data_IF_771420002289
#
_entry.id   IF_771420002289
#
_cell.length_a   1.000
_cell.length_b   1.000
_cell.length_c   1.000
_cell.angle_alpha   90.00
_cell.angle_beta   90.00
_cell.angle_gamma   90.00
#
_symmetry.space_group_name_H-M   'P 1'
#
loop_
_entity.id
_entity.type
_entity.pdbx_description
1 polymer ?
#
# COMPACT_ATOMS: atom_id res chain seq x y z
N UNK A 1 15.26 -23.67 -3.99
CA UNK A 1 15.88 -22.31 -3.23
C UNK A 1 14.98 -21.78 -2.03
N UNK A 2 15.19 -21.34 -0.94
CA UNK A 2 14.69 -21.02 0.00
C UNK A 2 13.88 -19.78 -0.59
N UNK A 3 12.43 -19.02 -0.63
CA UNK A 3 11.87 -18.00 -0.79
C UNK A 3 12.04 -17.37 0.13
N UNK A 4 13.33 -16.10 0.41
CA UNK A 4 13.56 -14.70 1.14
C UNK A 4 12.48 -14.46 1.46
N UNK A 5 11.26 -14.29 2.25
CA UNK A 5 10.36 -13.22 2.48
C UNK A 5 10.86 -11.42 2.98
N UNK A 6 11.78 -11.37 3.56
CA UNK A 6 12.84 -10.35 3.69
C UNK A 6 13.16 -9.52 3.06
N UNK A 7 14.03 -10.32 2.42
CA UNK A 7 14.36 -9.65 0.81
C UNK A 7 13.65 -9.45 -0.29
N UNK A 8 12.58 -9.91 -0.63
CA UNK A 8 11.35 -10.28 -1.33
C UNK A 8 10.46 -8.99 -1.20
N UNK A 9 10.25 -8.31 0.17
CA UNK A 9 9.80 -7.37 0.75
C UNK A 9 10.51 -6.47 0.92
N UNK A 10 11.43 -6.26 1.17
CA UNK A 10 12.75 -5.03 0.96
C UNK A 10 12.69 -4.74 -0.41
N UNK A 11 12.64 -5.63 -1.23
CA UNK A 11 13.20 -5.06 -2.93
C UNK A 11 11.78 -4.64 -3.26
N UNK A 12 10.51 -4.97 -2.95
CA UNK A 12 9.08 -4.52 -3.61
C UNK A 12 8.81 -3.16 -2.82
N UNK A 13 9.43 -2.80 -2.00
CA UNK A 13 9.24 -1.57 -0.76
C UNK A 13 10.33 -0.62 -1.86
N UNK A 14 11.57 -1.11 -1.92
CA UNK A 14 12.42 -0.15 -2.44
C UNK A 14 11.50 0.15 -4.10
N UNK A 15 11.63 -1.02 -4.99
CA UNK A 15 10.91 -0.39 -6.38
C UNK A 15 9.93 0.55 -6.47
N UNK A 16 8.69 0.98 -5.09
CA UNK A 16 8.51 1.86 -5.32
C UNK A 16 8.52 3.31 -4.62
N UNK A 17 9.85 3.62 -3.40
CA UNK A 17 10.26 4.08 -3.27
C UNK A 17 10.27 6.07 -4.07
N UNK A 18 10.37 6.01 -5.34
CA UNK A 18 10.52 7.34 -5.73
C UNK A 18 9.20 7.27 -6.19
N UNK A 19 8.15 6.64 -6.07
CA UNK A 19 7.05 7.09 -6.49
C UNK A 19 6.11 7.65 -4.46
N UNK A 20 6.82 6.91 -3.71
CA UNK A 20 6.41 7.49 -2.35
C UNK A 20 6.87 9.02 -2.24
N UNK A 21 8.32 9.26 -2.43
CA UNK A 21 8.87 10.53 -2.77
C UNK A 21 8.03 11.72 -3.58
N UNK A 22 7.18 10.98 -4.40
CA UNK A 22 6.54 11.91 -4.95
C UNK A 22 5.13 11.99 -4.72
N UNK A 23 4.38 11.41 -3.68
CA UNK A 23 3.42 11.64 -2.86
C UNK A 23 3.77 12.78 -1.86
N UNK A 24 4.83 11.94 -1.28
CA UNK A 24 5.29 13.03 0.18
C UNK A 24 5.27 14.72 -0.45
N UNK A 25 6.25 14.98 -2.00
CA UNK A 25 6.26 15.88 -2.13
C UNK A 25 5.00 16.92 -2.82
N UNK A 26 3.87 16.25 -3.03
CA UNK A 26 2.79 16.58 -3.31
C UNK A 26 1.94 17.01 -2.33
N UNK A 27 1.87 16.08 -1.14
CA UNK A 27 1.33 16.33 0.40
C UNK A 27 1.71 17.91 0.59
N UNK A 28 3.43 17.65 1.24
CA UNK A 28 4.17 18.63 1.42
C UNK A 28 4.19 19.84 1.08
N UNK A 29 3.91 20.02 -0.16
CA UNK A 29 3.55 20.91 -0.90
C UNK A 29 2.29 21.59 -0.57
N UNK A 30 1.21 20.80 -0.97
CA UNK A 30 -0.30 21.01 -0.30
C UNK A 30 -0.39 21.86 0.93
N UNK A 31 0.51 21.52 2.03
CA UNK A 31 0.66 21.53 3.52
C UNK A 31 0.93 23.26 3.13
N UNK A 32 2.10 23.56 2.94
CA UNK A 32 2.44 24.54 2.47
C UNK A 32 1.99 25.92 1.75
N UNK A 33 1.33 25.24 0.76
CA UNK A 33 0.46 26.32 -0.14
C UNK A 33 -1.31 25.56 0.20
N UNK A 34 -1.76 25.81 1.42
CA UNK A 34 -2.81 25.78 1.44
C UNK A 34 -4.23 26.63 0.37
N UNK A 35 -4.01 27.28 0.24
CA UNK A 35 -4.57 28.59 -0.05
C UNK A 35 -4.29 29.01 -1.67
N UNK A 36 -3.77 28.19 -2.52
CA UNK A 36 -3.22 27.89 -3.65
C UNK A 36 -4.43 28.21 -4.58
N UNK A 37 -4.32 29.39 -5.56
CA UNK A 37 -5.18 29.30 -6.55
C UNK A 37 -5.56 29.01 -7.81
N UNK A 38 -3.61 28.25 -8.23
CA UNK A 38 -3.23 27.70 -9.32
C UNK A 38 -4.27 26.41 -9.62
N UNK A 39 -5.27 26.87 -10.45
CA UNK A 39 -5.66 25.24 -10.77
C UNK A 39 -5.21 24.16 -11.56
N UNK A 40 -4.02 24.60 -12.08
CA UNK A 40 -4.17 23.81 -13.14
C UNK A 40 -2.71 22.76 -12.15
N UNK A 41 -2.57 23.42 -11.11
CA UNK A 41 -1.25 22.59 -9.98
C UNK A 41 -2.20 21.02 -9.62
N UNK A 42 -3.65 21.77 -9.23
CA UNK A 42 -4.57 20.45 -8.61
C UNK A 42 -4.93 19.66 -10.11
N UNK A 43 -5.11 19.86 -10.93
CA UNK A 43 -5.14 18.89 -11.85
C UNK A 43 -3.81 17.89 -12.29
N UNK A 44 -3.03 18.30 -12.32
CA UNK A 44 -1.75 17.99 -12.54
C UNK A 44 -1.59 16.89 -11.29
N UNK A 45 -1.49 17.67 -10.05
CA UNK A 45 -1.50 16.48 -9.14
C UNK A 45 -2.93 15.18 -8.75
N UNK A 46 -4.01 15.66 -9.53
CA UNK A 46 -4.83 14.28 -9.67
C UNK A 46 -4.20 13.94 -10.49
N UNK A 47 -3.83 13.85 -11.60
CA UNK A 47 -3.16 12.88 -12.78
C UNK A 47 -2.20 11.82 -12.20
N UNK A 48 -0.90 12.69 -11.50
CA UNK A 48 -0.27 12.20 -11.30
C UNK A 48 -0.53 11.17 -10.24
N UNK A 49 -1.03 11.51 -9.03
CA UNK A 49 -1.35 10.88 -8.17
C UNK A 49 -2.89 9.26 -8.81
N UNK A 50 -3.47 9.46 -9.53
CA UNK A 50 -4.23 8.94 -10.31
C UNK A 50 -3.52 7.48 -10.76
N UNK A 51 -2.47 8.04 -11.56
CA UNK A 51 -1.49 6.89 -12.26
C UNK A 51 -0.37 6.22 -11.07
N UNK A 52 0.21 6.57 -9.91
CA UNK A 52 0.31 6.34 -8.65
C UNK A 52 -0.54 5.16 -8.05
N UNK A 53 -1.68 5.76 -7.84
CA UNK A 53 -2.66 4.62 -7.33
C UNK A 53 -2.85 3.69 -8.17
N UNK A 54 -2.89 3.57 -9.32
CA UNK A 54 -3.10 2.19 -10.14
C UNK A 54 -1.39 1.39 -9.69
N UNK A 55 -0.70 2.25 -10.31
CA UNK A 55 0.91 0.83 -9.89
C UNK A 55 0.73 0.66 -8.00
N UNK A 56 0.40 1.33 -7.44
CA UNK A 56 0.38 0.82 -5.33
C UNK A 56 -0.49 0.33 -5.52
N UNK A 57 -1.80 0.50 -6.01
CA UNK A 57 -2.68 -0.70 -5.31
C UNK A 57 -2.42 -2.09 -6.31
N UNK A 58 -2.10 -2.10 -7.28
CA UNK A 58 -1.87 -3.77 -7.93
C UNK A 58 -0.89 -4.70 -7.06
N UNK A 59 0.47 -4.03 -6.67
CA UNK A 59 1.29 -4.14 -6.01
C UNK A 59 0.95 -4.57 -4.36
N UNK A 60 -0.32 -3.43 -3.65
CA UNK A 60 -0.76 -4.11 -2.49
C UNK A 60 -1.44 -5.09 -2.68
N UNK A 61 -2.16 -5.60 -3.29
CA UNK A 61 -3.24 -6.68 -3.94
C UNK A 61 -2.55 -7.85 -3.91
N UNK A 62 -1.55 -7.98 -4.78
CA UNK A 62 -0.22 -9.10 -5.04
C UNK A 62 0.15 -9.08 -3.63
N UNK A 63 0.85 -7.92 -3.37
CA UNK A 63 1.64 -8.63 -1.43
C UNK A 63 0.61 -9.40 -0.54
N UNK A 64 -0.76 -8.59 -0.73
CA UNK A 64 -1.61 -9.30 0.17
C UNK A 64 -1.96 -10.73 -0.04
N UNK A 65 -1.98 -11.13 -1.35
CA UNK A 65 -2.16 -12.22 -1.85
C UNK A 65 -1.12 -13.42 -1.43
N UNK A 66 0.14 -12.76 -1.84
CA UNK A 66 1.21 -13.27 -1.88
C UNK A 66 1.48 -13.62 0.24
N UNK A 67 1.14 -12.94 0.94
CA UNK A 67 0.88 -12.88 2.04
C UNK A 67 -0.54 -14.18 2.87
N UNK A 68 -1.38 -13.94 2.33
CA UNK A 68 -1.92 -15.23 2.86
C UNK A 68 -2.04 -16.46 2.42
N UNK A 69 -1.42 -16.95 0.86
CA UNK A 69 -0.83 -18.03 0.69
C UNK A 69 0.39 -18.58 1.49
N UNK A 70 1.67 -17.81 1.53
CA UNK A 70 2.90 -18.00 2.39
C UNK A 70 2.02 -18.28 4.02
N UNK A 71 1.30 -17.62 4.17
CA UNK A 71 1.31 -18.38 5.66
C UNK A 71 0.35 -19.20 5.62
N UNK A 72 -0.43 -19.70 4.48
CA UNK A 72 -1.54 -20.94 4.45
C UNK A 72 -0.19 -22.05 4.36
N UNK A 73 0.63 -22.05 3.46
CA UNK A 73 1.58 -23.22 2.92
C UNK A 73 2.22 -23.30 4.27
N UNK A 74 2.76 -22.05 4.99
CA UNK A 74 3.65 -22.34 6.00
C UNK A 74 2.64 -23.20 7.57
N UNK A 75 1.86 -23.08 7.56
CA UNK A 75 0.53 -23.46 8.66
C UNK A 75 0.76 -25.05 8.29
N UNK A 76 0.63 -25.53 6.82
CA UNK A 76 0.19 -26.79 6.59
C UNK A 76 1.14 -27.72 6.93
N UNK A 77 2.66 -26.28 6.37
CA UNK A 77 3.93 -27.49 6.88
C UNK A 77 4.05 -27.66 7.91
N UNK A 78 3.92 -27.06 8.92
CA UNK A 78 4.06 -27.43 10.65
C UNK A 78 3.20 -28.58 10.71
N UNK A 79 1.72 -28.53 10.23
CA UNK A 79 1.02 -29.56 10.21
C UNK A 79 1.79 -30.80 9.70
N UNK A 80 2.23 -31.19 8.78
CA UNK A 80 3.04 -32.30 7.96
C UNK A 80 3.98 -32.81 9.13
N UNK A 81 4.69 -31.89 9.67
CA UNK A 81 6.18 -31.67 10.28
C UNK A 81 5.29 -32.61 11.98
N UNK A 82 4.40 -32.07 11.96
CA UNK A 82 4.13 -32.55 13.18
C UNK A 82 3.68 -34.37 13.51
N UNK A 83 2.82 -34.55 12.15
CA UNK A 83 2.48 -35.41 11.47
C UNK A 83 3.45 -36.68 11.62
N UNK A 84 4.51 -35.85 10.60
CA UNK A 84 5.72 -37.04 10.50
C UNK A 84 6.64 -37.07 11.62
N UNK A 85 6.93 -36.55 12.41
CA UNK A 85 7.20 -36.48 13.69
C UNK A 85 6.25 -37.57 14.97
N UNK A 86 5.13 -37.69 14.88
CA UNK A 86 4.32 -38.31 15.46
C UNK A 86 4.34 -37.18 16.85
N UNK A 87 4.24 -36.11 16.74
CA UNK A 87 3.68 -34.99 17.95
C UNK A 87 2.95 -34.62 17.51
N UNK A 88 2.12 -33.88 18.84
CA UNK A 88 0.92 -33.74 18.88
C UNK A 88 0.60 -32.36 18.15
N UNK A 89 -0.26 -31.91 17.31
CA UNK A 89 -0.38 -30.72 16.50
C UNK A 89 -1.06 -29.71 17.23
N UNK A 90 -0.67 -28.60 17.23
CA UNK A 90 -1.08 -27.71 17.77
C UNK A 90 -1.80 -25.98 17.47
N UNK A 91 -2.63 -26.24 17.01
CA UNK A 91 -3.32 -25.27 15.97
C UNK A 91 -2.77 -24.22 16.10
N UNK A 92 -2.82 -23.51 17.33
CA UNK A 92 -2.54 -22.48 17.82
C UNK A 92 -1.18 -21.66 17.66
N UNK A 93 -0.62 -22.90 18.17
CA UNK A 93 1.16 -22.21 17.83
C UNK A 93 1.83 -22.26 16.20
N UNK A 94 1.29 -22.89 15.66
CA UNK A 94 1.16 -23.14 14.21
C UNK A 94 0.83 -22.00 13.61
N UNK A 95 -0.40 -21.74 14.13
CA UNK A 95 -0.88 -20.20 13.40
C UNK A 95 0.09 -19.00 13.81
N UNK A 96 0.51 -18.83 15.24
CA UNK A 96 1.37 -17.91 15.64
C UNK A 96 2.55 -17.93 15.32
N UNK A 97 3.33 -18.94 14.75
CA UNK A 97 4.42 -19.61 13.47
C UNK A 97 4.08 -18.97 12.43
N UNK A 98 3.43 -19.57 12.17
CA UNK A 98 2.78 -19.07 10.87
C UNK A 98 2.74 -17.68 10.59
N UNK A 99 2.30 -17.15 11.30
CA UNK A 99 1.91 -15.59 11.34
C UNK A 99 3.10 -14.53 11.69
N UNK A 100 4.13 -15.09 12.44
CA UNK A 100 5.73 -14.62 12.43
C UNK A 100 6.31 -14.66 11.36
N UNK A 101 6.24 -15.81 10.79
CA UNK A 101 6.90 -16.32 9.11
C UNK A 101 7.02 -15.47 7.94
N UNK A 102 5.01 -14.93 8.05
CA UNK A 102 4.71 -13.65 6.69
C UNK A 102 4.60 -12.40 7.60
N UNK A 103 5.82 -11.98 8.76
CA UNK A 103 5.66 -10.88 9.38
C UNK A 103 6.57 -9.74 8.55
N UNK A 104 7.48 -9.98 7.61
CA UNK A 104 8.35 -9.05 6.48
C UNK A 104 7.41 -8.55 5.41
N UNK A 105 5.71 -10.26 5.32
CA UNK A 105 5.30 -9.16 4.39
C UNK A 105 4.29 -8.77 4.11
N UNK A 106 3.20 -8.85 5.60
CA UNK A 106 2.70 -8.08 6.32
C UNK A 106 3.43 -6.38 6.66
N UNK A 107 4.31 -6.30 7.05
CA UNK A 107 5.27 -5.18 7.13
C UNK A 107 5.05 -4.21 5.48
N UNK A 108 5.29 -4.88 4.24
CA UNK A 108 5.44 -4.10 3.59
C UNK A 108 4.03 -3.82 2.52
N UNK A 109 3.06 -4.67 2.57
CA UNK A 109 1.59 -4.76 2.54
C UNK A 109 1.37 -3.41 3.37
N UNK A 110 1.37 -3.49 4.89
CA UNK A 110 1.14 -2.68 5.61
C UNK A 110 1.39 -0.88 4.94
N UNK A 111 3.07 -0.79 4.81
CA UNK A 111 3.19 0.64 4.05
C UNK A 111 2.64 0.94 3.08
N UNK A 112 2.86 -0.27 2.06
CA UNK A 112 1.74 0.24 0.23
C UNK A 112 0.19 0.62 0.47
N UNK A 113 -0.23 -0.28 1.20
CA UNK A 113 -1.83 0.07 2.00
C UNK A 113 -2.12 2.10 2.32
N UNK A 114 -1.11 2.08 3.22
CA UNK A 114 -0.49 3.24 4.11
C UNK A 114 -0.86 4.48 2.74
N UNK A 115 0.21 4.50 1.91
CA UNK A 115 0.46 5.16 0.86
C UNK A 115 -0.79 4.94 -0.20
N UNK A 116 -1.15 3.96 -0.42
CA UNK A 116 -2.47 3.75 -1.26
C UNK A 116 -3.77 4.59 -0.57
N UNK A 117 -4.22 4.79 0.72
CA UNK A 117 -5.09 5.22 1.01
C UNK A 117 -4.60 7.20 1.40
N UNK A 118 -3.31 7.47 1.66
CA UNK A 118 -2.89 9.07 1.35
C UNK A 118 -3.22 9.44 0.14
N UNK A 119 -3.22 8.47 -0.65
CA UNK A 119 -3.54 9.20 -2.34
C UNK A 119 -4.52 9.48 -2.60
N UNK A 120 -5.74 8.46 -2.30
CA UNK A 120 -6.95 8.19 -2.62
C UNK A 120 -7.65 9.92 -2.00
N UNK A 121 -6.95 9.86 -0.62
CA UNK A 121 -7.29 11.23 0.27
C UNK A 121 -6.91 12.71 -0.51
N UNK A 122 -5.34 12.26 -1.19
CA UNK A 122 -5.17 13.55 -1.71
C UNK A 122 -5.81 13.45 -3.09
N UNK A 123 -6.02 12.81 -3.72
CA UNK A 123 -6.67 13.26 -5.24
C UNK A 123 -8.35 13.20 -4.66
N UNK A 124 -8.84 13.65 -3.76
CA UNK A 124 -10.20 13.60 -3.24
C UNK A 124 -10.38 15.43 -2.64
N UNK A 125 -9.09 15.65 -2.02
CA UNK A 125 -8.89 16.65 -1.92
C UNK A 125 -8.69 17.85 -3.00
N UNK A 126 -7.96 17.42 -3.99
CA UNK A 126 -7.80 17.90 -5.18
C UNK A 126 -8.94 17.92 -6.05
N UNK A 127 -9.95 17.25 -6.16
CA UNK A 127 -11.37 17.31 -6.85
C UNK A 127 -12.18 18.35 -5.93
N UNK A 128 -11.75 18.29 -4.68
CA UNK A 128 -12.53 19.15 -3.85
C UNK A 128 -12.60 20.93 -4.41
N UNK A 129 -10.81 20.70 -4.64
CA UNK A 129 -11.02 22.77 -5.06
C UNK A 129 -10.87 22.75 -6.66
N UNK A 130 -11.08 21.67 -7.53
CA UNK A 130 -11.45 21.71 -8.89
C UNK A 130 -12.82 22.08 -9.04
N UNK A 131 -13.68 21.60 -7.98
CA UNK A 131 -15.30 21.61 -8.10
C UNK A 131 -15.91 22.92 -7.18
N UNK A 132 -15.07 23.03 -6.44
CA UNK A 132 -15.13 24.94 -5.88
C UNK A 132 -14.91 25.82 -7.26
N UNK A 133 -13.54 25.82 -7.67
CA UNK A 133 -13.26 26.73 -8.76
C UNK A 133 -14.36 26.78 -9.71
N UNK A 134 -14.91 25.54 -10.15
CA UNK A 134 -15.21 25.11 -11.48
C UNK A 134 -17.26 25.61 -10.85
N UNK A 135 -17.05 26.03 -9.87
CA UNK A 135 -18.56 26.21 -9.03
C UNK A 135 -18.55 28.42 -9.03
N UNK A 136 -17.60 28.64 -8.81
CA UNK A 136 -17.21 30.27 -8.64
C UNK A 136 -17.24 30.15 -10.03
N UNK A 137 -17.12 29.65 -10.81
CA UNK A 137 -17.05 30.30 -12.54
C UNK A 137 -18.23 30.18 -13.01
N UNK A 138 -19.58 29.45 -12.39
CA UNK A 138 -20.50 29.11 -12.93
C UNK A 138 -21.34 30.27 -12.49
N UNK A 139 -21.31 31.39 -11.50
CA UNK A 139 -21.92 32.27 -10.33
C UNK A 139 -21.12 34.03 -10.82
N UNK A 140 -20.20 33.76 -11.54
CA UNK A 140 -19.41 34.64 -12.33
C UNK A 140 -20.01 35.34 -13.74
N UNK A 141 -21.54 34.56 -13.89
CA UNK A 141 -22.20 35.14 -15.10
C UNK A 141 -23.23 35.46 -14.74
#
# INVERSE_FOLDING_TARGET
>A
MDFDLEQYSKQIINQYSGLFDTIKSICNDLINNPNSTDINKYYRYQDQLTGIYGSLNVAYKQLSALKKNKEAEYYNLLKLQADANNEKFVSAVAEKEASKYVAPLRTARDILEGYVEVVVKTIDTCRSHIYEYKKDQKYDV
#
